data_IF_970999050345
#
_entry.id   IF_970999050345
#
_cell.length_a   1.000
_cell.length_b   1.000
_cell.length_c   1.000
_cell.angle_alpha   90.00
_cell.angle_beta   90.00
_cell.angle_gamma   90.00
#
_symmetry.space_group_name_H-M   'P 1'
#
loop_
_entity.id
_entity.type
_entity.pdbx_description
1 polymer ?
#
# COMPACT_ATOMS: atom_id res chain seq x y z
N UNK A 1 5.58 -10.98 10.33
CA UNK A 1 4.88 -11.10 10.12
C UNK A 1 5.20 -9.86 8.80
N UNK A 2 4.64 -9.73 7.54
CA UNK A 2 5.36 -8.72 6.44
C UNK A 2 4.72 -7.78 6.64
N UNK A 3 4.56 -6.47 6.61
CA UNK A 3 4.17 -5.34 6.58
C UNK A 3 3.13 -5.31 5.24
N UNK A 4 2.38 -4.75 5.30
CA UNK A 4 1.34 -4.08 4.33
C UNK A 4 1.12 -2.93 4.09
N UNK A 5 1.45 -2.15 2.50
CA UNK A 5 1.29 -1.23 2.40
C UNK A 5 -0.10 -1.32 1.39
N UNK A 6 -0.71 -0.02 1.30
CA UNK A 6 -2.32 -0.12 0.37
C UNK A 6 -1.77 1.46 -0.29
N UNK A 7 -1.49 1.48 -1.78
CA UNK A 7 -2.08 2.43 -2.68
C UNK A 7 -2.96 2.53 -3.28
N UNK A 8 -4.14 3.52 -3.41
CA UNK A 8 -5.43 3.83 -3.97
C UNK A 8 -5.66 4.73 -4.01
N UNK A 9 -6.35 4.91 -5.16
CA UNK A 9 -6.87 6.34 -5.13
C UNK A 9 -7.96 6.92 -3.90
N UNK A 10 -7.64 8.36 -3.34
CA UNK A 10 -8.65 8.51 -3.09
C UNK A 10 -8.73 7.55 -1.25
N UNK A 11 -9.13 7.76 -0.74
CA UNK A 11 -9.52 7.07 0.69
C UNK A 11 -10.18 5.81 0.37
N UNK A 12 -10.46 4.79 -0.14
CA UNK A 12 -10.04 3.56 -0.34
C UNK A 12 -9.80 2.58 0.50
N UNK A 13 -8.46 2.52 0.30
CA UNK A 13 -7.72 1.71 1.16
C UNK A 13 -7.95 1.71 2.56
N UNK A 14 -7.79 3.49 3.02
CA UNK A 14 -8.43 3.47 4.62
C UNK A 14 -9.51 2.82 4.75
N UNK A 15 -10.72 3.06 4.02
CA UNK A 15 -11.64 2.69 4.45
C UNK A 15 -12.20 1.18 4.33
N UNK A 16 -10.94 0.05 3.21
CA UNK A 16 -11.10 -1.04 3.02
C UNK A 16 -9.88 -1.61 4.26
N UNK A 17 -9.22 -1.09 5.47
CA UNK A 17 -8.65 -1.53 6.27
C UNK A 17 -9.73 -0.89 7.45
N UNK A 18 -10.67 -0.19 7.84
CA UNK A 18 -11.37 -0.06 8.71
C UNK A 18 -12.71 -0.98 8.52
N UNK A 19 -12.73 -1.14 7.50
CA UNK A 19 -13.54 -2.27 7.14
C UNK A 19 -13.30 -3.90 8.10
N UNK A 20 -11.84 -4.15 7.38
CA UNK A 20 -11.62 -5.24 8.12
C UNK A 20 -11.09 -5.41 9.50
N UNK A 21 -10.99 -4.45 10.12
CA UNK A 21 -11.02 -3.77 11.46
C UNK A 21 -11.97 -4.29 12.24
N UNK A 22 -13.00 -3.63 11.30
CA UNK A 22 -14.54 -4.33 12.40
C UNK A 22 -14.97 -5.57 12.17
N UNK A 23 -14.19 -6.19 11.46
CA UNK A 23 -14.55 -8.04 10.69
C UNK A 23 -13.71 -8.43 12.03
N UNK A 24 -12.49 -8.48 12.11
CA UNK A 24 -11.36 -8.91 12.94
C UNK A 24 -10.94 -8.70 13.99
N UNK A 25 -10.67 -7.18 14.31
CA UNK A 25 -10.40 -6.31 14.80
C UNK A 25 -8.97 -6.11 14.70
N UNK A 26 -8.23 -4.66 15.41
CA UNK A 26 -7.01 -3.91 15.02
C UNK A 26 -6.24 -4.92 14.52
N UNK A 27 -5.61 -4.02 13.35
CA UNK A 27 -4.85 -4.46 11.98
C UNK A 27 -3.82 -4.10 13.00
N UNK A 28 -2.30 -4.75 12.76
CA UNK A 28 -0.89 -4.03 12.75
C UNK A 28 -0.20 -3.69 11.80
N UNK A 29 0.73 -3.27 12.00
CA UNK A 29 1.86 -3.04 10.85
C UNK A 29 1.44 -3.03 9.16
N UNK A 30 0.50 -2.68 9.28
CA UNK A 30 -0.51 -1.77 7.97
C UNK A 30 -0.88 -0.17 7.86
N UNK A 31 -0.17 0.32 6.40
CA UNK A 31 -0.60 1.73 5.93
C UNK A 31 -1.23 1.82 4.84
N UNK A 32 -2.27 3.16 4.82
CA UNK A 32 -2.33 3.37 3.44
C UNK A 32 -1.63 4.76 3.11
N UNK A 33 -1.58 4.56 1.79
CA UNK A 33 -1.39 6.58 0.97
C UNK A 33 -2.15 6.31 0.05
N UNK A 34 -3.11 7.73 0.27
CA UNK A 34 -4.12 8.08 -0.99
C UNK A 34 -2.98 8.87 -1.98
N UNK A 35 -3.44 8.18 -2.80
CA UNK A 35 -3.15 8.94 -4.64
C UNK A 35 -3.89 9.92 -4.49
N UNK A 36 -3.68 11.59 -5.01
CA UNK A 36 -4.38 12.22 -5.28
C UNK A 36 -3.88 13.15 -6.58
N UNK A 37 -4.82 13.60 -7.20
CA UNK A 37 -4.20 14.37 -8.33
C UNK A 37 -3.05 15.76 -8.13
N UNK A 38 -3.47 15.76 -7.18
CA UNK A 38 -2.90 17.37 -6.44
C UNK A 38 -1.11 17.04 -6.05
N UNK A 39 -1.09 15.80 -5.56
CA UNK A 39 0.27 15.22 -5.30
C UNK A 39 1.19 15.25 -6.41
N UNK A 40 2.69 15.89 -5.83
CA UNK A 40 3.58 15.53 -7.40
C UNK A 40 4.20 14.05 -7.42
N UNK A 41 4.40 13.58 -8.37
CA UNK A 41 4.97 12.02 -8.40
C UNK A 41 6.06 11.49 -6.99
N UNK A 42 7.43 12.43 -7.64
CA UNK A 42 8.41 12.65 -6.54
C UNK A 42 7.73 12.40 -5.24
N UNK A 43 7.04 13.01 -4.77
CA UNK A 43 6.29 13.16 -3.44
C UNK A 43 5.99 11.75 -2.63
N UNK A 44 4.69 11.48 -3.73
CA UNK A 44 4.29 10.13 -3.56
C UNK A 44 5.32 9.18 -3.32
N UNK A 45 6.12 9.13 -3.85
CA UNK A 45 7.62 8.20 -4.13
C UNK A 45 8.14 8.17 -3.26
N UNK A 46 8.61 9.38 -2.49
CA UNK A 46 9.30 9.68 -1.12
C UNK A 46 8.35 8.96 -0.16
N UNK A 47 7.37 9.39 -0.61
CA UNK A 47 6.34 8.80 0.95
C UNK A 47 6.09 7.39 0.84
N UNK A 48 5.85 6.51 -0.41
CA UNK A 48 5.99 5.28 -0.33
C UNK A 48 7.10 4.38 0.13
N UNK A 49 8.21 4.72 -0.49
CA UNK A 49 9.88 4.69 0.17
C UNK A 49 9.88 4.39 1.79
N UNK A 50 9.44 5.86 2.65
CA UNK A 50 9.28 6.24 3.89
C UNK A 50 8.36 4.91 4.41
N UNK A 51 7.21 4.81 3.97
CA UNK A 51 6.51 3.41 4.83
C UNK A 51 6.71 2.19 4.63
N UNK A 52 7.30 2.06 2.97
CA UNK A 52 8.15 0.55 3.13
C UNK A 52 9.41 0.21 3.79
N UNK A 53 9.98 1.54 4.21
CA UNK A 53 10.98 1.52 5.56
C UNK A 53 10.43 1.14 6.96
N UNK A 54 9.51 1.61 7.02
CA UNK A 54 9.14 1.73 8.11
C UNK A 54 7.98 0.74 8.47
N UNK A 55 7.60 0.05 7.55
CA UNK A 55 6.80 -1.52 7.54
C UNK A 55 7.46 -2.66 7.60
N UNK A 56 8.78 -2.93 7.15
CA UNK A 56 9.53 -4.05 6.79
C UNK A 56 10.14 -4.00 8.41
N UNK A 57 9.96 -5.26 9.44
CA UNK A 57 10.33 -5.43 10.03
C UNK A 57 11.15 -7.00 9.93
N UNK A 58 11.27 -7.17 8.66
CA UNK A 58 12.73 -8.14 8.44
C UNK A 58 11.80 -9.21 7.60
N UNK A 59 10.73 -9.05 7.17
CA UNK A 59 9.97 -10.14 6.62
C UNK A 59 9.92 -9.80 4.71
N UNK A 60 10.27 -8.25 4.54
CA UNK A 60 9.22 -7.45 3.46
C UNK A 60 8.47 -6.79 3.66
N UNK A 61 7.72 -6.55 2.75
CA UNK A 61 6.50 -5.68 2.39
C UNK A 61 5.66 -6.05 1.19
N UNK A 62 4.45 -6.46 1.77
CA UNK A 62 3.43 -6.72 0.30
C UNK A 62 2.69 -4.97 0.12
N UNK A 63 2.29 -4.86 -1.49
CA UNK A 63 1.96 -3.39 -1.51
C UNK A 63 0.69 -3.92 -2.50
N UNK A 64 -0.49 -3.74 -1.89
CA UNK A 64 -1.60 -4.07 -2.15
C UNK A 64 -2.02 -2.77 -3.30
N UNK A 65 -2.91 -2.69 -3.96
CA UNK A 65 -3.49 -1.80 -4.72
C UNK A 65 -4.81 -1.71 -5.34
N UNK A 66 -5.52 -0.83 -6.14
CA UNK A 66 -7.00 -0.80 -6.50
C UNK A 66 -6.98 -1.26 -7.71
N UNK A 67 -6.13 -0.59 -8.83
CA UNK A 67 -6.35 -0.98 -10.07
C UNK A 67 -4.77 -0.93 -10.74
N UNK A 68 -4.77 -2.28 -11.89
CA UNK A 68 -3.41 -2.31 -12.74
C UNK A 68 -3.59 -1.45 -13.56
N UNK A 69 -2.21 -0.95 -13.82
CA UNK A 69 -2.29 0.14 -14.95
C UNK A 69 -2.13 1.68 -14.42
N UNK A 70 -2.89 1.40 -12.81
CA UNK A 70 -3.25 2.77 -12.34
C UNK A 70 -2.00 3.65 -11.73
N UNK A 71 -2.13 4.45 -11.71
CA UNK A 71 -0.84 5.56 -10.96
C UNK A 71 -0.38 5.01 -8.93
N UNK A 72 -1.62 4.34 -8.86
CA UNK A 72 -0.76 3.96 -7.72
C UNK A 72 -0.15 2.41 -7.51
N UNK A 73 -0.56 1.50 -8.96
CA UNK A 73 0.43 0.26 -9.27
C UNK A 73 1.61 0.63 -10.23
N UNK A 74 1.51 1.85 -11.26
CA UNK A 74 2.24 2.16 -11.78
C UNK A 74 3.97 2.75 -10.31
N UNK A 75 3.26 3.42 -9.98
CA UNK A 75 4.29 3.53 -8.88
C UNK A 75 4.87 3.10 -7.91
N UNK A 76 4.02 2.11 -7.70
CA UNK A 76 4.66 1.00 -6.54
C UNK A 76 5.20 -0.27 -7.52
N UNK A 77 5.39 -0.41 -8.75
CA UNK A 77 6.23 -1.91 -9.76
C UNK A 77 7.66 -0.60 -9.50
N UNK A 78 7.80 0.32 -9.44
CA UNK A 78 8.77 1.23 -9.58
C UNK A 78 9.54 0.83 -7.75
N UNK A 79 8.93 -0.08 -7.13
CA UNK A 79 10.05 -0.47 -5.36
C UNK A 79 9.84 -2.19 -5.31
N UNK A 80 9.48 -2.52 -6.64
CA UNK A 80 9.35 -4.13 -6.51
C UNK A 80 10.11 -4.31 -6.52
N UNK A 81 10.82 -5.33 -5.50
CA UNK A 81 11.78 -6.15 -5.51
C UNK A 81 11.48 -7.73 -5.12
N UNK A 82 11.91 -8.65 -5.45
CA UNK A 82 11.86 -9.91 -5.42
C UNK A 82 12.24 -10.35 -3.83
N UNK A 83 11.16 -10.77 -3.53
CA UNK A 83 11.65 -11.50 -1.95
C UNK A 83 11.59 -10.47 -0.63
N UNK A 84 11.41 -8.75 -0.88
CA UNK A 84 11.66 -7.93 0.02
C UNK A 84 10.05 -6.87 -0.41
N UNK A 85 9.65 -6.69 -1.79
CA UNK A 85 8.93 -5.94 -1.57
C UNK A 85 8.09 -6.63 -3.61
N UNK A 86 6.92 -6.84 -2.90
CA UNK A 86 6.08 -7.53 -3.60
C UNK A 86 4.28 -6.51 -3.95
N UNK A 87 3.58 -6.75 -5.02
CA UNK A 87 3.25 -5.79 -5.81
C UNK A 87 1.68 -7.08 -5.86
N UNK A 88 0.51 -6.56 -5.60
CA UNK A 88 -0.80 -7.32 -5.81
C UNK A 88 -1.56 -5.94 -5.99
N UNK A 89 -2.57 -5.91 -7.24
CA UNK A 89 -3.27 -5.61 -7.50
C UNK A 89 -4.93 -6.12 -7.85
N UNK A 90 -5.67 -4.91 -7.66
CA UNK A 90 -7.22 -5.37 -7.17
C UNK A 90 -7.28 -5.95 -6.04
N UNK A 91 -7.00 -5.00 -4.97
CA UNK A 91 -7.35 -5.20 -3.73
C UNK A 91 -9.09 -5.13 -3.37
N UNK A 92 -9.46 -6.18 -2.15
CA UNK A 92 -10.57 -6.03 -2.19
C UNK A 92 -10.80 -6.63 -0.58
N UNK A 93 -11.79 -6.97 0.38
CA UNK A 93 -12.27 -7.34 1.40
C UNK A 93 -11.94 -8.96 1.82
N UNK A 94 -12.38 -9.74 0.81
CA UNK A 94 -12.17 -11.45 0.54
C UNK A 94 -11.12 -12.39 0.55
#
# INVERSE_FOLDING_TARGET
>A
MFGTLITTHGNLGDELIKSAELIKGRLENIMHICIDQTKDVEDLKKEISNAIKKLDKGNGVLILTDLFGGTPSNISLSFMKEGKVEVLTGVNLP
#
